data_IF_288163392229
#
_entry.id   IF_288163392229
#
_cell.length_a   1.000
_cell.length_b   1.000
_cell.length_c   1.000
_cell.angle_alpha   90.00
_cell.angle_beta   90.00
_cell.angle_gamma   90.00
#
_symmetry.space_group_name_H-M   'P 1'
#
loop_
_entity.id
_entity.type
_entity.pdbx_description
1 polymer ?
#
# COMPACT_ATOMS: atom_id res chain seq x y z
N UNK A 1 15.86 14.47 -36.02
CA UNK A 1 15.13 12.96 -36.15
C UNK A 1 16.08 11.57 -35.31
N UNK A 2 17.07 12.27 -34.53
CA UNK A 2 17.29 11.23 -33.50
C UNK A 2 16.38 10.81 -32.62
N UNK A 3 15.31 11.63 -32.46
CA UNK A 3 14.87 11.36 -31.38
C UNK A 3 13.75 10.37 -31.50
N UNK A 4 13.16 9.70 -32.69
CA UNK A 4 12.18 8.93 -32.98
C UNK A 4 12.62 7.52 -32.82
N UNK A 5 13.85 7.45 -33.07
CA UNK A 5 14.15 6.05 -32.98
C UNK A 5 14.81 5.24 -31.47
N UNK A 6 14.75 5.94 -30.69
CA UNK A 6 14.59 5.81 -29.16
C UNK A 6 13.35 5.49 -28.51
N UNK A 7 11.93 5.47 -29.59
CA UNK A 7 11.31 5.60 -29.19
C UNK A 7 10.07 4.67 -28.85
N UNK A 8 10.16 3.22 -29.25
CA UNK A 8 9.49 1.76 -28.52
C UNK A 8 9.70 1.73 -27.41
N UNK A 9 10.83 1.32 -26.71
CA UNK A 9 11.33 0.98 -25.51
C UNK A 9 10.91 2.14 -24.45
N UNK A 10 10.64 3.53 -24.93
CA UNK A 10 10.60 4.08 -23.83
C UNK A 10 8.29 4.42 -23.75
N UNK A 11 7.73 3.81 -24.62
CA UNK A 11 6.59 4.37 -24.70
C UNK A 11 5.97 3.02 -24.06
N UNK A 12 6.38 2.09 -24.74
CA UNK A 12 5.77 0.51 -24.06
C UNK A 12 6.07 0.60 -22.56
N UNK A 13 7.39 1.16 -22.11
CA UNK A 13 7.71 1.57 -20.56
C UNK A 13 6.81 2.54 -19.79
N UNK A 14 6.53 3.65 -20.32
CA UNK A 14 5.43 4.47 -20.02
C UNK A 14 4.29 3.52 -19.98
N UNK A 15 3.92 2.32 -20.90
CA UNK A 15 2.53 1.89 -20.93
C UNK A 15 2.51 0.80 -19.32
N UNK A 16 3.65 0.16 -19.06
CA UNK A 16 3.88 -0.80 -17.91
C UNK A 16 3.43 0.09 -16.89
N UNK A 17 4.26 1.47 -16.79
CA UNK A 17 4.36 2.38 -15.13
C UNK A 17 2.73 2.71 -15.26
N UNK A 18 1.90 3.23 -16.28
CA UNK A 18 0.61 3.25 -16.15
C UNK A 18 -0.28 2.51 -16.06
N UNK A 19 0.30 1.34 -16.61
CA UNK A 19 -0.75 0.00 -16.23
C UNK A 19 -0.60 -0.67 -14.84
N UNK A 20 0.84 -0.32 -14.14
CA UNK A 20 1.22 -0.79 -12.95
C UNK A 20 -0.03 0.57 -11.68
N UNK A 21 0.71 1.29 -12.11
CA UNK A 21 -0.32 2.93 -11.37
C UNK A 21 -1.78 2.56 -11.39
N UNK A 22 -2.18 1.84 -12.35
CA UNK A 22 -4.12 2.18 -12.46
C UNK A 22 -4.31 1.09 -11.94
N UNK A 23 -3.79 -0.51 -11.72
CA UNK A 23 -3.55 -1.68 -11.16
C UNK A 23 -3.95 -1.14 -9.61
N UNK A 24 -2.68 -0.31 -9.11
CA UNK A 24 -3.17 -0.55 -7.64
C UNK A 24 -3.88 0.53 -7.33
N UNK A 25 -4.53 1.79 -8.17
CA UNK A 25 -5.32 3.00 -7.68
C UNK A 25 -6.84 2.95 -8.01
N UNK A 26 -6.93 1.81 -8.92
CA UNK A 26 -8.57 1.60 -9.36
C UNK A 26 -9.18 0.58 -8.00
N UNK A 27 -8.37 -0.59 -7.34
CA UNK A 27 -9.19 -1.35 -6.43
C UNK A 27 -9.21 -0.23 -5.06
N UNK A 28 -8.02 0.19 -4.84
CA UNK A 28 -8.69 1.03 -3.60
C UNK A 28 -8.96 2.39 -3.60
N UNK A 29 -9.38 3.29 -4.96
CA UNK A 29 -10.87 4.35 -5.20
C UNK A 29 -11.75 2.92 -4.95
N UNK A 30 -12.46 2.14 -5.48
CA UNK A 30 -13.44 1.28 -4.99
C UNK A 30 -13.51 0.97 -3.54
N UNK A 31 -12.81 0.72 -2.68
CA UNK A 31 -12.56 0.57 -1.60
C UNK A 31 -13.32 1.60 -0.73
N UNK A 32 -12.80 2.44 -1.25
CA UNK A 32 -13.31 4.67 -0.44
C UNK A 32 -14.07 4.38 -0.81
N UNK A 33 -14.63 4.19 -2.27
CA UNK A 33 -16.00 4.02 -2.24
C UNK A 33 -17.03 3.78 -2.15
N UNK A 34 -16.98 2.24 -1.78
CA UNK A 34 -17.28 1.09 -0.80
C UNK A 34 -17.41 1.53 0.99
N UNK A 35 -16.48 2.34 1.24
CA UNK A 35 -16.32 2.59 2.69
C UNK A 35 -17.58 3.88 3.25
N UNK A 36 -17.65 4.42 2.14
CA UNK A 36 -18.29 5.88 2.07
C UNK A 36 -19.98 5.81 1.41
N UNK A 37 -20.21 5.07 0.69
CA UNK A 37 -21.44 4.62 0.18
C UNK A 37 -21.76 3.17 0.31
N UNK A 38 -21.20 2.55 0.87
CA UNK A 38 -21.45 1.13 1.27
C UNK A 38 -22.58 1.00 2.04
N UNK A 39 -23.64 1.96 3.11
CA UNK A 39 -24.60 1.82 3.28
C UNK A 39 -25.68 2.03 2.71
N UNK A 40 -26.91 1.73 3.00
CA UNK A 40 -28.26 2.06 2.29
C UNK A 40 -29.13 1.78 3.21
N UNK A 41 -29.77 3.38 3.46
CA UNK A 41 -29.51 4.07 3.41
C UNK A 41 -27.92 4.72 3.68
N UNK A 42 -27.18 5.77 2.71
CA UNK A 42 -25.65 6.77 3.21
C UNK A 42 -25.94 6.78 4.74
N UNK A 43 -26.81 7.67 5.24
CA UNK A 43 -27.38 8.42 6.51
C UNK A 43 -27.15 7.44 7.57
N UNK A 44 -27.33 6.07 7.19
CA UNK A 44 -26.96 4.90 8.56
C UNK A 44 -25.41 5.26 8.71
N UNK A 45 -24.34 5.03 7.73
CA UNK A 45 -23.09 5.54 7.97
C UNK A 45 -22.58 6.05 9.41
N UNK A 46 -23.46 7.44 9.55
CA UNK A 46 -23.08 8.14 10.38
C UNK A 46 -24.42 8.40 11.51
N UNK A 47 -25.22 7.91 11.38
CA UNK A 47 -26.76 8.59 12.32
C UNK A 47 -27.07 6.99 12.71
N UNK A 48 -26.20 6.29 13.94
CA UNK A 48 -26.65 4.71 14.48
C UNK A 48 -28.20 4.71 14.73
N UNK A 49 -29.05 5.81 14.53
CA UNK A 49 -29.99 5.29 15.01
C UNK A 49 -31.44 4.83 14.32
N UNK A 50 -31.03 5.09 12.73
CA UNK A 50 -31.37 4.61 11.58
C UNK A 50 -31.24 3.02 11.89
N UNK A 51 -32.51 1.96 12.14
CA UNK A 51 -32.17 0.80 12.58
C UNK A 51 -32.38 -0.04 11.27
N UNK A 52 -33.40 1.00 10.07
CA UNK A 52 -33.96 0.06 8.89
C UNK A 52 -32.48 0.70 7.44
N UNK A 53 -32.52 -0.45 6.80
CA UNK A 53 -31.78 -0.32 5.82
C UNK A 53 -30.38 -1.19 6.10
N UNK A 54 -29.41 -1.65 4.99
CA UNK A 54 -28.14 -2.69 4.58
C UNK A 54 -27.11 -1.98 4.26
N UNK A 55 -25.89 -2.49 5.24
CA UNK A 55 -24.51 -1.96 5.17
C UNK A 55 -23.59 -2.81 4.56
N UNK A 56 -22.72 -3.21 3.89
CA UNK A 56 -21.62 -3.45 3.13
C UNK A 56 -20.45 -4.57 4.98
N UNK A 57 -20.56 -5.60 4.91
CA UNK A 57 -19.89 -5.83 5.95
C UNK A 57 -18.19 -5.22 6.18
N UNK A 58 -18.15 -4.50 7.24
CA UNK A 58 -17.32 -3.78 7.75
C UNK A 58 -15.89 -4.89 7.56
N UNK A 59 -16.02 -6.29 8.33
CA UNK A 59 -15.07 -6.80 8.09
C UNK A 59 -14.04 -7.44 6.64
N UNK A 60 -15.22 -7.52 5.80
CA UNK A 60 -15.03 -7.71 4.40
C UNK A 60 -14.02 -6.66 3.73
N UNK A 61 -14.70 -5.74 3.92
CA UNK A 61 -14.39 -4.97 3.51
C UNK A 61 -12.42 -4.73 3.89
N UNK A 62 -12.55 -4.40 5.36
CA UNK A 62 -11.25 -4.19 5.95
C UNK A 62 -10.51 -5.39 6.09
N UNK A 63 -10.61 -6.95 5.12
CA UNK A 63 -10.49 -7.52 4.70
C UNK A 63 -9.90 -7.64 3.28
N UNK A 64 -10.58 -6.79 2.44
CA UNK A 64 -9.76 -6.78 1.00
C UNK A 64 -9.12 -5.88 1.00
N UNK A 65 -8.89 -4.46 1.93
CA UNK A 65 -8.08 -3.46 2.04
C UNK A 65 -6.66 -4.21 3.00
N UNK A 66 -6.21 -5.00 3.61
CA UNK A 66 -5.22 -5.42 3.69
C UNK A 66 -4.58 -6.78 2.93
N UNK A 67 -5.75 -7.22 2.28
CA UNK A 67 -5.04 -8.27 1.10
C UNK A 67 -4.57 -6.87 0.03
N UNK A 68 -5.12 -6.25 -0.91
CA UNK A 68 -4.64 -5.37 -1.23
C UNK A 68 -3.47 -4.66 -1.32
N UNK A 69 -3.34 -4.34 0.43
CA UNK A 69 -2.38 -3.26 0.64
C UNK A 69 -0.73 -4.61 0.27
N UNK A 70 -0.87 -5.80 0.43
CA UNK A 70 0.00 -6.60 1.00
C UNK A 70 0.10 -6.86 -0.42
N UNK A 71 -1.27 -6.95 -1.57
CA UNK A 71 -0.31 -7.03 -2.63
C UNK A 71 0.28 -6.23 -3.55
N UNK A 72 -0.17 -4.62 -3.44
CA UNK A 72 0.69 -3.51 -3.46
C UNK A 72 2.08 -3.60 -3.26
N UNK A 73 2.52 -3.88 -1.96
CA UNK A 73 3.57 -3.71 -1.54
C UNK A 73 4.99 -5.08 -2.45
N UNK A 74 4.00 -6.22 -2.43
CA UNK A 74 4.87 -6.99 -3.37
C UNK A 74 4.66 -6.15 -4.89
N UNK A 75 4.09 -5.99 -5.50
CA UNK A 75 3.97 -5.00 -6.85
C UNK A 75 5.16 -3.86 -6.91
N UNK A 76 5.08 -3.09 -5.59
CA UNK A 76 5.95 -2.09 -5.88
C UNK A 76 7.51 -2.71 -5.43
N UNK A 77 7.65 -3.87 -4.87
CA UNK A 77 8.82 -4.23 -4.71
C UNK A 77 9.38 -5.00 -6.30
N UNK A 78 8.51 -5.29 -6.93
CA UNK A 78 8.55 -6.35 -8.28
C UNK A 78 8.76 -5.22 -8.92
N UNK A 79 8.31 -3.76 -9.54
CA UNK A 79 7.98 -3.08 -10.25
C UNK A 79 8.85 -2.91 -11.16
N UNK A 80 10.32 -2.54 -9.71
CA UNK A 80 11.61 -2.03 -10.22
C UNK A 80 12.31 -3.05 -10.68
N UNK A 81 12.37 -4.18 -10.85
CA UNK A 81 13.17 -5.57 -11.65
C UNK A 81 12.76 -5.48 -12.74
N UNK A 82 11.68 -5.66 -13.37
CA UNK A 82 11.74 -5.96 -14.73
C UNK A 82 12.10 -4.81 -15.51
N UNK A 83 12.04 -3.54 -14.86
CA UNK A 83 12.65 -2.13 -15.45
C UNK A 83 13.84 -1.69 -15.82
N UNK A 84 14.65 -2.20 -14.27
CA UNK A 84 16.48 -2.89 -14.32
C UNK A 84 16.73 -3.82 -15.67
N UNK A 85 15.99 -5.20 -15.59
CA UNK A 85 16.55 -5.76 -16.72
C UNK A 85 16.30 -5.55 -18.10
N UNK A 86 15.12 -4.66 -18.15
CA UNK A 86 15.10 -4.41 -19.92
C UNK A 86 16.33 -2.92 -20.16
N UNK A 87 16.11 -2.20 -19.08
CA UNK A 87 17.11 -1.19 -19.63
C UNK A 87 18.60 -1.31 -19.53
N UNK A 88 19.12 -0.89 -20.27
CA UNK A 88 20.79 -1.10 -19.83
C UNK A 88 21.46 0.42 -18.88
N UNK A 89 20.83 0.06 -17.65
CA UNK A 89 20.89 1.66 -16.94
C UNK A 89 22.51 1.60 -16.67
N UNK A 90 22.76 2.55 -16.84
CA UNK A 90 23.98 3.28 -15.72
C UNK A 90 23.84 2.78 -14.48
N UNK A 91 25.03 2.32 -13.92
CA UNK A 91 25.24 1.58 -12.40
C UNK A 91 25.01 2.79 -11.67
N UNK A 92 24.91 3.87 -11.74
CA UNK A 92 24.45 4.44 -10.37
C UNK A 92 23.00 4.28 -10.36
N UNK A 93 22.00 4.35 -11.05
CA UNK A 93 20.51 4.20 -11.21
C UNK A 93 20.74 2.54 -10.29
N UNK A 94 21.18 1.81 -10.79
CA UNK A 94 21.34 0.61 -10.51
C UNK A 94 21.67 0.39 -8.67
N UNK A 95 22.10 1.32 -8.33
CA UNK A 95 22.74 1.70 -6.98
C UNK A 95 21.81 1.76 -6.18
N UNK A 96 21.00 3.12 -6.74
CA UNK A 96 19.59 3.73 -6.44
C UNK A 96 18.38 2.67 -5.73
N UNK A 97 18.29 1.72 -6.54
CA UNK A 97 17.22 0.63 -6.34
C UNK A 97 17.55 -0.13 -5.40
N UNK A 98 19.23 -0.62 -5.32
CA UNK A 98 19.83 -1.51 -4.45
C UNK A 98 19.85 -0.65 -3.26
N UNK A 99 19.97 0.39 -2.47
CA UNK A 99 19.76 1.37 -1.87
C UNK A 99 17.89 1.51 -1.63
N UNK A 100 16.81 1.78 -1.90
CA UNK A 100 15.88 1.39 -1.92
C UNK A 100 15.30 -0.14 -1.24
N UNK A 101 15.84 -1.01 -1.72
CA UNK A 101 15.46 -2.54 -1.05
C UNK A 101 16.22 -2.64 0.15
N UNK A 102 17.43 -2.28 0.23
CA UNK A 102 18.25 -1.68 1.71
C UNK A 102 17.07 -1.40 2.35
N UNK A 103 16.90 -0.31 2.24
CA UNK A 103 16.14 0.88 3.19
C UNK A 103 14.98 0.04 3.63
N UNK A 104 14.03 -0.72 2.62
CA UNK A 104 12.91 -1.27 2.98
C UNK A 104 13.50 -2.50 4.05
N UNK A 105 14.52 -3.35 3.95
CA UNK A 105 15.17 -4.67 4.95
C UNK A 105 14.97 -3.91 5.95
N UNK A 106 15.74 -2.59 6.19
CA UNK A 106 15.98 -1.51 7.54
C UNK A 106 14.59 -1.39 8.11
N UNK A 107 13.65 -0.99 7.28
CA UNK A 107 11.99 -0.55 8.14
C UNK A 107 11.50 -1.97 8.74
N UNK A 108 11.57 -3.02 7.86
CA UNK A 108 11.08 -4.39 8.53
C UNK A 108 12.05 -4.58 9.78
N UNK A 109 12.97 -4.56 9.63
CA UNK A 109 13.67 -4.96 11.21
C UNK A 109 13.40 -4.25 12.34
N UNK A 110 13.15 -2.51 11.56
CA UNK A 110 12.65 -1.58 12.83
C UNK A 110 11.35 -2.13 13.56
N UNK A 111 10.32 -2.46 11.87
CA UNK A 111 9.18 -2.54 12.36
C UNK A 111 9.28 -4.21 13.86
N UNK A 112 10.25 -5.10 13.47
CA UNK A 112 9.96 -6.10 13.96
C UNK A 112 10.22 -5.65 15.70
N UNK A 113 11.40 -4.99 15.29
CA UNK A 113 11.96 -4.40 17.11
C UNK A 113 10.48 -3.62 17.88
N UNK A 114 10.13 -2.67 16.89
CA UNK A 114 8.83 -2.12 17.31
C UNK A 114 7.50 -3.10 17.80
N UNK A 115 7.46 -4.14 17.16
CA UNK A 115 6.44 -5.12 17.66
C UNK A 115 6.73 -5.97 19.08
N UNK A 116 8.18 -6.43 18.82
CA UNK A 116 8.80 -7.37 20.22
C UNK A 116 8.40 -6.19 21.33
N UNK A 117 8.95 -4.79 21.09
CA UNK A 117 8.48 -3.73 22.55
C UNK A 117 7.13 -3.57 22.59
N UNK A 118 6.46 -3.67 21.65
CA UNK A 118 4.59 -3.68 22.19
C UNK A 118 4.47 -4.67 22.73
N UNK A 119 4.60 -5.74 22.43
CA UNK A 119 4.50 -7.59 22.69
C UNK A 119 4.77 -7.74 24.73
N UNK A 120 6.12 -7.45 25.03
CA UNK A 120 6.62 -6.87 26.29
C UNK A 120 6.02 -5.54 26.77
N UNK A 121 5.29 -4.49 26.40
CA UNK A 121 4.94 -3.61 26.99
C UNK A 121 3.14 -4.02 27.05
N UNK A 122 2.70 -4.89 26.32
CA UNK A 122 1.59 -5.99 26.77
C UNK A 122 1.56 -6.49 27.94
N UNK A 123 2.52 -7.25 27.74
CA UNK A 123 2.47 -8.34 28.91
C UNK A 123 2.90 -7.86 30.51
N UNK A 124 3.34 -6.74 30.55
CA UNK A 124 3.42 -5.79 31.84
C UNK A 124 2.39 -4.93 32.65
N UNK A 125 1.29 -4.69 32.13
CA UNK A 125 0.57 -4.13 32.65
C UNK A 125 -0.39 -3.14 31.89
N UNK A 126 -1.96 -2.93 32.17
CA UNK A 126 -2.55 -2.23 31.92
C UNK A 126 -3.01 -0.78 31.76
N UNK A 127 -2.40 -0.35 30.40
CA UNK A 127 -2.29 1.38 30.57
C UNK A 127 -2.08 1.68 28.81
N UNK A 128 -3.62 2.30 28.63
CA UNK A 128 -3.93 2.35 27.03
C UNK A 128 -3.48 3.45 26.82
N UNK A 129 -3.08 4.32 27.30
CA UNK A 129 -2.26 5.64 26.50
C UNK A 129 -1.10 5.34 25.75
N UNK A 130 -0.31 4.47 26.06
CA UNK A 130 1.15 3.78 25.94
C UNK A 130 0.95 3.49 24.60
N UNK A 131 -0.71 2.90 24.06
CA UNK A 131 -0.94 2.47 22.37
C UNK A 131 -1.05 3.81 21.50
N UNK A 132 -1.11 5.11 22.01
CA UNK A 132 -0.71 6.14 20.99
C UNK A 132 0.49 6.12 20.20
N UNK A 133 1.70 5.68 21.37
CA UNK A 133 2.98 6.03 20.14
C UNK A 133 3.11 5.36 18.99
N UNK A 134 3.22 3.88 19.25
CA UNK A 134 3.02 3.00 17.70
C UNK A 134 1.85 3.70 16.83
N UNK A 135 0.78 4.03 17.24
CA UNK A 135 -0.18 4.63 15.99
C UNK A 135 0.18 5.79 15.51
N UNK A 136 1.21 6.62 15.94
CA UNK A 136 1.59 7.67 15.53
C UNK A 136 2.88 7.57 14.69
N UNK A 137 3.25 6.51 14.47
CA UNK A 137 4.20 5.88 13.85
C UNK A 137 3.72 4.55 12.69
N UNK A 138 2.51 4.58 12.33
CA UNK A 138 1.70 3.80 11.45
C UNK A 138 2.06 4.51 10.32
#
# INVERSE_FOLDING_TARGET
MLYYRLSPHVKLWRFCIYGIATLITLPSLILVFLYLFGCQPVAKAWDSTITEGHCVDRLSIMLASSVLNVITDFLMIIAPIPLIWKLNMRVWQKLGVTLMFFLGGITIITSIFRAITVDNLLYEGDHPYRMAVPILWA
#
